data_IF_739757992935
#
_entry.id   IF_739757992935
#
_cell.length_a   1.000
_cell.length_b   1.000
_cell.length_c   1.000
_cell.angle_alpha   90.00
_cell.angle_beta   90.00
_cell.angle_gamma   90.00
#
_symmetry.space_group_name_H-M   'P 1'
#
loop_
_entity.id
_entity.type
_entity.pdbx_description
1 polymer ?
#
# COMPACT_ATOMS: atom_id res chain seq x y z
N UNK A 1 -9.11 10.21 6.24
CA UNK A 1 -7.84 11.02 5.69
C UNK A 1 -7.30 10.80 3.83
N UNK A 2 -7.83 11.81 3.19
CA UNK A 2 -7.11 11.36 2.09
C UNK A 2 -5.44 11.26 1.49
N UNK A 3 -5.73 9.53 0.80
CA UNK A 3 -4.37 8.44 0.74
C UNK A 3 -3.82 8.97 -0.76
N UNK A 4 -3.33 10.25 -0.87
CA UNK A 4 -2.19 10.15 -2.05
C UNK A 4 -1.09 9.97 -2.29
N UNK A 5 -1.12 8.94 -3.30
CA UNK A 5 0.13 8.41 -4.10
C UNK A 5 0.70 8.89 -4.91
N UNK A 6 2.03 8.96 -4.81
CA UNK A 6 2.72 9.08 -6.65
C UNK A 6 2.70 8.22 -7.55
N UNK A 7 2.79 8.40 -8.57
CA UNK A 7 2.57 7.35 -9.75
C UNK A 7 3.11 6.11 -9.75
N UNK A 8 4.69 6.23 -9.54
CA UNK A 8 5.45 5.26 -9.00
C UNK A 8 5.06 4.56 -8.07
N UNK A 9 4.89 4.92 -6.99
CA UNK A 9 4.29 4.09 -5.49
C UNK A 9 2.68 3.60 -6.28
N UNK A 10 2.07 4.17 -6.78
CA UNK A 10 1.06 3.05 -7.05
C UNK A 10 1.44 2.57 -7.99
N UNK A 11 2.46 2.57 -9.06
CA UNK A 11 2.87 1.15 -9.81
C UNK A 11 3.25 0.24 -8.71
N UNK A 12 4.19 0.19 -8.10
CA UNK A 12 4.92 -0.70 -6.97
C UNK A 12 3.45 -1.32 -6.41
N UNK A 13 2.56 -0.49 -5.95
CA UNK A 13 1.82 -1.29 -4.98
C UNK A 13 0.77 -2.09 -5.83
N UNK A 14 0.99 -1.97 -7.72
CA UNK A 14 -0.42 -2.93 -8.38
C UNK A 14 0.74 -4.38 -8.36
N UNK A 15 2.08 -3.91 -8.67
CA UNK A 15 3.30 -4.97 -8.97
C UNK A 15 3.35 -5.83 -7.63
N UNK A 16 3.49 -5.23 -6.41
CA UNK A 16 3.05 -6.13 -5.06
C UNK A 16 1.71 -7.10 -5.44
N UNK A 17 0.86 -6.56 -5.78
CA UNK A 17 -0.90 -7.16 -5.53
C UNK A 17 -0.74 -8.17 -6.44
N UNK A 18 0.12 -8.40 -7.79
CA UNK A 18 0.35 -9.67 -8.62
C UNK A 18 1.45 -10.44 -8.18
N UNK A 19 2.37 -9.87 -7.57
CA UNK A 19 3.63 -10.81 -7.66
C UNK A 19 3.84 -11.62 -5.76
N UNK A 20 3.66 -10.74 -5.06
CA UNK A 20 3.62 -11.11 -3.29
C UNK A 20 2.55 -10.31 -2.44
N UNK A 21 1.81 -11.22 -2.09
CA UNK A 21 0.71 -10.72 -1.60
C UNK A 21 0.89 -10.73 -0.08
N UNK A 22 2.01 -11.26 0.21
CA UNK A 22 2.67 -11.19 1.82
C UNK A 22 2.74 -9.51 1.87
N UNK A 23 3.89 -9.18 1.12
CA UNK A 23 4.59 -7.86 1.25
C UNK A 23 3.09 -6.86 1.12
N UNK A 24 2.51 -6.75 0.03
CA UNK A 24 0.92 -6.31 -0.27
C UNK A 24 0.24 -5.92 1.23
N UNK A 25 -0.04 -7.21 2.16
CA UNK A 25 -0.63 -7.81 3.31
C UNK A 25 0.54 -6.55 4.28
N UNK A 26 1.70 -6.38 4.96
CA UNK A 26 2.43 -5.97 5.32
C UNK A 26 2.22 -4.10 4.94
N UNK A 27 2.12 -3.56 3.70
CA UNK A 27 2.00 -2.31 3.03
C UNK A 27 0.42 -2.11 3.75
N UNK A 28 -0.96 -2.58 3.76
CA UNK A 28 -1.89 -2.26 3.91
C UNK A 28 -1.81 -1.94 5.72
N UNK A 29 -1.54 -3.09 6.44
CA UNK A 29 -1.03 -2.85 7.51
C UNK A 29 -0.34 -1.96 8.24
N UNK A 30 0.61 -1.09 7.60
CA UNK A 30 0.94 0.17 7.92
C UNK A 30 0.25 1.00 7.67
N UNK A 31 -0.37 0.96 6.71
CA UNK A 31 -1.25 2.31 5.80
C UNK A 31 -2.80 2.13 7.02
N UNK A 32 -3.35 0.89 7.32
CA UNK A 32 -4.15 0.94 8.43
C UNK A 32 -3.74 1.71 9.92
N UNK A 33 -2.78 1.45 10.52
CA UNK A 33 -2.08 1.66 11.44
C UNK A 33 -1.74 3.30 11.58
N UNK A 34 -1.42 4.11 10.47
CA UNK A 34 -1.33 5.38 10.44
C UNK A 34 -3.03 5.86 10.18
N UNK A 35 -3.90 5.27 9.63
CA UNK A 35 -4.94 5.91 9.40
C UNK A 35 -6.11 5.75 10.89
N UNK A 36 -5.41 5.43 12.03
CA UNK A 36 -6.15 5.37 13.67
C UNK A 36 -6.32 6.07 13.60
N UNK A 37 -7.13 7.42 13.28
CA UNK A 37 -7.79 8.59 13.75
C UNK A 37 -9.13 9.09 13.03
#
# INVERSE_FOLDING_TARGET
MNKVWSDEAWEDYLYWQMQDKKTLKRINLLIQDIDRV
#
